data_IF_873898090688
#
_entry.id   IF_873898090688
#
_cell.length_a   1.000
_cell.length_b   1.000
_cell.length_c   1.000
_cell.angle_alpha   90.00
_cell.angle_beta   90.00
_cell.angle_gamma   90.00
#
_symmetry.space_group_name_H-M   'P 1'
#
loop_
_entity.id
_entity.type
_entity.pdbx_description
1 polymer ?
#
# COMPACT_ATOMS: atom_id res chain seq x y z
N UNK A 1 -0.82 1.94 -11.58
CA UNK A 1 -1.33 1.65 -10.55
C UNK A 1 -0.87 1.77 -9.37
N UNK A 2 -1.72 2.44 -8.81
CA UNK A 2 -1.59 3.41 -7.54
C UNK A 2 -1.78 2.10 -5.90
N UNK A 3 -2.61 1.37 -6.38
CA UNK A 3 -2.70 0.49 -4.89
C UNK A 3 -3.26 -0.59 -5.15
N UNK A 4 -2.99 -1.88 -4.03
CA UNK A 4 -3.04 -3.13 -4.80
C UNK A 4 -4.38 -3.87 -4.96
N UNK A 5 -5.46 -3.07 -4.32
CA UNK A 5 -6.66 -3.48 -5.06
C UNK A 5 -6.99 -3.49 -6.58
N UNK A 6 -6.41 -2.56 -7.20
CA UNK A 6 -6.33 -2.13 -8.24
C UNK A 6 -5.44 -3.24 -8.88
N UNK A 7 -4.59 -3.46 -8.78
CA UNK A 7 -3.12 -4.34 -9.26
C UNK A 7 -3.69 -5.97 -9.37
N UNK A 8 -4.12 -6.06 -8.04
CA UNK A 8 -4.91 -7.58 -7.87
C UNK A 8 -5.91 -7.77 -9.01
N UNK A 9 -6.88 -6.64 -9.72
CA UNK A 9 -8.13 -6.94 -10.93
C UNK A 9 -7.62 -7.96 -11.95
N UNK A 10 -6.18 -7.78 -12.20
CA UNK A 10 -6.19 -8.60 -13.55
C UNK A 10 -5.38 -9.85 -12.82
N UNK A 11 -5.40 -10.15 -11.76
CA UNK A 11 -4.82 -10.79 -11.21
C UNK A 11 -5.54 -12.42 -11.16
N UNK A 12 -5.47 -14.05 -11.66
CA UNK A 12 -6.71 -14.83 -11.64
C UNK A 12 -7.27 -15.52 -10.14
N UNK A 13 -8.71 -15.46 -10.36
CA UNK A 13 -9.12 -15.90 -8.97
C UNK A 13 -8.39 -16.12 -7.94
N UNK A 14 -8.08 -17.41 -8.14
CA UNK A 14 -7.10 -18.29 -6.86
C UNK A 14 -6.17 -17.51 -6.77
N UNK A 15 -5.27 -16.99 -7.33
CA UNK A 15 -3.95 -15.86 -6.70
C UNK A 15 -3.73 -15.03 -6.04
N UNK A 16 -5.38 -14.26 -6.73
CA UNK A 16 -5.99 -13.04 -6.17
C UNK A 16 -6.37 -13.60 -4.15
N UNK A 17 -7.20 -14.67 -4.23
CA UNK A 17 -7.55 -14.91 -2.97
C UNK A 17 -6.42 -15.45 -2.00
N UNK A 18 -5.38 -15.95 -2.62
CA UNK A 18 -3.76 -16.83 -1.83
C UNK A 18 -3.55 -14.77 -1.60
N UNK A 19 -3.44 -14.23 -2.37
CA UNK A 19 -2.85 -13.08 -2.07
C UNK A 19 -3.45 -11.97 -0.67
N UNK A 20 -4.66 -12.34 -0.98
CA UNK A 20 -5.65 -11.47 -0.09
C UNK A 20 -5.43 -12.02 1.79
N UNK A 21 -5.57 -13.84 1.19
CA UNK A 21 -5.38 -14.37 2.81
C UNK A 21 -3.94 -14.08 3.38
N UNK A 22 -3.18 -14.14 2.39
CA UNK A 22 -1.59 -14.19 3.31
C UNK A 22 -0.89 -12.77 3.89
N UNK A 23 -1.60 -11.82 3.21
CA UNK A 23 -1.43 -10.70 3.57
C UNK A 23 -2.37 -10.09 4.76
N UNK A 24 -3.24 -10.81 4.85
CA UNK A 24 -4.40 -10.42 5.57
C UNK A 24 -5.30 -9.07 5.65
N UNK A 25 -5.71 -8.79 4.11
CA UNK A 25 -6.29 -8.00 3.10
C UNK A 25 -7.52 -8.26 3.08
N UNK A 26 -8.54 -8.96 3.71
CA UNK A 26 -9.92 -8.80 3.54
C UNK A 26 -11.13 -8.32 4.13
N UNK A 27 -11.59 -7.86 3.08
CA UNK A 27 -12.87 -6.79 3.30
C UNK A 27 -13.29 -6.70 4.44
N UNK A 28 -13.71 -7.73 4.89
CA UNK A 28 -14.28 -8.10 6.08
C UNK A 28 -12.65 -8.26 7.02
N UNK A 29 -12.70 -7.26 7.87
CA UNK A 29 -11.65 -7.35 8.96
C UNK A 29 -12.03 -7.64 10.43
N UNK A 30 -13.25 -8.02 10.19
CA UNK A 30 -13.77 -8.36 11.69
C UNK A 30 -13.98 -9.86 12.18
N UNK A 31 -13.41 -10.56 10.68
CA UNK A 31 -13.51 -12.20 10.90
C UNK A 31 -11.82 -12.47 11.22
N UNK A 32 -11.90 -13.58 11.65
CA UNK A 32 -10.43 -14.08 12.17
C UNK A 32 -10.09 -14.48 10.69
N UNK A 33 -8.51 -14.32 10.22
CA UNK A 33 -8.23 -15.25 9.57
C UNK A 33 -8.53 -16.45 9.10
N UNK A 34 -8.75 -17.32 7.92
CA UNK A 34 -8.63 -18.69 7.68
C UNK A 34 -7.47 -18.80 8.10
N UNK A 35 -7.27 -20.44 8.85
CA UNK A 35 -6.37 -21.26 8.65
C UNK A 35 -5.93 -21.61 7.14
N UNK A 36 -4.60 -22.29 7.32
CA UNK A 36 -4.12 -22.52 6.17
C UNK A 36 -5.32 -24.04 6.12
N UNK A 37 -5.25 -24.91 6.50
CA UNK A 37 -6.42 -25.56 6.36
C UNK A 37 -8.06 -25.25 5.51
N UNK A 38 -8.20 -24.16 6.30
CA UNK A 38 -9.21 -23.31 5.88
C UNK A 38 -9.59 -22.94 4.36
N UNK A 39 -8.09 -22.40 3.98
CA UNK A 39 -8.29 -21.78 2.87
C UNK A 39 -7.86 -23.02 1.80
N UNK A 40 -7.34 -24.07 2.13
CA UNK A 40 -6.85 -24.98 1.15
C UNK A 40 -8.18 -25.83 0.56
N UNK A 41 -8.79 -25.76 1.59
CA UNK A 41 -10.30 -26.41 1.41
C UNK A 41 -11.28 -25.11 0.57
N UNK A 42 -10.95 -23.77 1.16
CA UNK A 42 -11.78 -22.94 -0.06
C UNK A 42 -11.18 -22.82 -1.47
N UNK A 43 -10.18 -22.90 -1.88
CA UNK A 43 -9.42 -22.93 -3.50
C UNK A 43 -9.20 -24.17 -3.63
N UNK A 44 -9.77 -25.41 -3.15
CA UNK A 44 -10.16 -26.77 -3.78
C UNK A 44 -8.67 -27.62 -3.49
N UNK A 45 -7.66 -27.18 -2.72
CA UNK A 45 -6.12 -27.82 -3.13
C UNK A 45 -5.56 -28.32 -2.35
N UNK A 46 -4.79 -29.31 -1.99
CA UNK A 46 -3.93 -30.17 -1.06
C UNK A 46 -3.01 -29.50 -0.54
N UNK A 47 -2.43 -28.77 -1.04
CA UNK A 47 -1.02 -27.74 -0.81
C UNK A 47 -0.80 -26.14 -1.15
N UNK A 48 -0.26 -25.80 -0.89
CA UNK A 48 0.19 -24.68 -1.22
C UNK A 48 1.23 -24.49 -2.49
N UNK A 49 1.85 -25.70 -2.72
CA UNK A 49 3.03 -25.26 -3.05
C UNK A 49 3.03 -24.53 -4.39
N UNK A 50 1.45 -24.74 -5.35
CA UNK A 50 1.57 -23.52 -6.55
C UNK A 50 1.71 -22.04 -6.40
N UNK A 51 1.07 -21.69 -5.09
CA UNK A 51 1.66 -20.74 -4.25
C UNK A 51 2.85 -20.27 -4.64
N UNK A 52 3.36 -21.13 -3.49
CA UNK A 52 4.44 -20.69 -2.90
C UNK A 52 5.85 -20.61 -3.96
N UNK A 53 5.34 -21.69 -5.18
CA UNK A 53 6.21 -21.19 -6.48
C UNK A 53 5.83 -19.64 -6.84
N UNK A 54 4.53 -19.37 -7.34
CA UNK A 54 4.34 -18.51 -7.52
C UNK A 54 4.97 -17.08 -7.02
N UNK A 55 4.80 -17.14 -5.49
CA UNK A 55 6.36 -15.93 -4.78
C UNK A 55 7.00 -15.80 -5.05
N UNK A 56 8.05 -16.62 -5.83
CA UNK A 56 9.21 -16.28 -6.77
C UNK A 56 9.22 -15.90 -8.13
N UNK A 57 7.73 -15.15 -8.71
CA UNK A 57 7.72 -14.73 -9.92
C UNK A 57 7.91 -13.40 -9.58
N UNK A 58 8.36 -12.91 -10.69
CA UNK A 58 8.18 -11.40 -11.00
C UNK A 58 6.86 -10.62 -10.77
N UNK A 59 5.67 -10.99 -11.10
CA UNK A 59 4.10 -10.45 -10.68
C UNK A 59 4.25 -10.62 -8.91
N UNK A 60 4.13 -11.50 -8.60
CA UNK A 60 4.26 -11.62 -6.81
C UNK A 60 5.21 -10.54 -6.28
N UNK A 61 6.06 -10.66 -6.86
CA UNK A 61 7.69 -9.58 -5.90
C UNK A 61 6.67 -8.03 -6.67
N UNK A 62 6.18 -7.57 -7.46
CA UNK A 62 5.48 -6.43 -8.19
C UNK A 62 4.34 -6.23 -6.83
N UNK A 63 3.78 -7.14 -6.93
CA UNK A 63 2.47 -6.73 -6.02
C UNK A 63 2.96 -6.96 -4.57
N UNK A 64 3.83 -7.26 -3.83
CA UNK A 64 4.39 -6.93 -2.86
C UNK A 64 4.90 -5.87 -2.29
N UNK A 65 5.69 -5.10 -4.04
CA UNK A 65 6.26 -3.61 -3.78
C UNK A 65 5.29 -3.03 -3.53
N UNK A 66 4.33 -2.86 -4.38
CA UNK A 66 2.85 -2.13 -4.40
C UNK A 66 1.81 -2.43 -2.98
N UNK A 67 1.67 -3.32 -2.45
CA UNK A 67 1.47 -3.25 -1.01
C UNK A 67 2.28 -2.98 0.05
N UNK A 68 3.31 -2.66 0.23
CA UNK A 68 4.00 -2.16 0.95
C UNK A 68 4.03 -0.46 0.52
N UNK A 69 4.29 -0.01 -0.43
CA UNK A 69 4.56 1.10 -0.66
C UNK A 69 2.91 1.39 -0.32
N UNK A 70 1.67 1.26 -0.13
CA UNK A 70 0.14 1.53 -0.06
C UNK A 70 0.24 1.62 1.26
N UNK A 71 1.12 0.29 2.23
CA UNK A 71 0.70 -0.09 3.58
C UNK A 71 2.19 1.48 4.24
N UNK A 72 3.38 1.57 3.76
CA UNK A 72 4.07 3.04 3.74
C UNK A 72 3.29 4.33 3.77
N UNK A 73 2.35 4.51 2.72
CA UNK A 73 2.09 5.70 2.35
C UNK A 73 1.06 5.96 3.98
N UNK A 74 -0.03 4.72 4.40
CA UNK A 74 -0.46 4.52 5.00
C UNK A 74 0.14 5.05 6.80
N UNK A 75 1.22 4.49 6.97
CA UNK A 75 2.14 4.58 8.48
C UNK A 75 2.67 6.23 8.01
N UNK A 76 3.22 6.61 7.22
CA UNK A 76 3.70 8.05 7.54
C UNK A 76 3.06 9.06 8.22
N UNK A 77 1.98 9.18 8.52
CA UNK A 77 1.37 9.85 8.68
C UNK A 77 1.79 9.92 10.52
N UNK A 78 1.78 8.29 10.96
CA UNK A 78 1.81 8.03 12.26
C UNK A 78 3.61 8.15 12.13
N UNK A 79 4.50 7.97 11.62
CA UNK A 79 5.76 8.17 11.71
C UNK A 79 6.05 9.50 12.05
N UNK A 80 5.82 10.24 11.17
CA UNK A 80 6.30 11.93 11.56
C UNK A 80 5.59 12.30 12.86
N UNK A 81 4.41 12.05 13.26
CA UNK A 81 4.17 12.67 14.55
C UNK A 81 4.35 11.76 15.78
N UNK A 82 5.18 10.71 15.52
CA UNK A 82 6.06 9.89 16.40
C UNK A 82 7.15 10.98 16.47
N UNK A 83 7.87 10.72 15.27
CA UNK A 83 9.68 11.69 15.31
C UNK A 83 9.02 13.56 15.63
N UNK A 84 8.44 13.60 15.38
CA UNK A 84 7.96 15.20 15.82
C UNK A 84 7.93 15.55 16.98
N UNK A 85 7.02 14.50 17.74
CA UNK A 85 7.42 14.18 19.69
C UNK A 85 8.52 14.00 19.88
N UNK A 86 8.78 13.17 19.75
CA UNK A 86 10.67 12.97 20.10
C UNK A 86 11.20 13.99 19.45
N UNK A 87 10.69 14.32 18.84
CA UNK A 87 11.84 15.91 18.06
C UNK A 87 12.02 17.26 18.84
N UNK A 88 10.68 17.37 19.55
CA UNK A 88 9.95 18.35 20.44
C UNK A 88 11.21 18.37 21.82
N UNK A 89 11.38 16.99 22.07
CA UNK A 89 11.70 16.93 23.31
C UNK A 89 13.52 16.82 23.23
N UNK A 90 13.82 16.93 22.27
CA UNK A 90 15.81 17.29 21.93
C UNK A 90 16.25 15.84 21.56
N UNK A 91 15.42 14.89 20.81
CA UNK A 91 16.39 13.68 20.35
C UNK A 91 16.80 13.96 19.15
N UNK A 92 18.48 14.31 18.82
CA UNK A 92 18.93 14.18 17.58
C UNK A 92 18.68 13.61 16.83
N UNK A 93 18.57 12.19 17.03
CA UNK A 93 18.28 11.76 15.76
C UNK A 93 16.66 11.89 15.46
N UNK A 94 16.22 11.81 15.83
CA UNK A 94 14.42 12.33 15.07
C UNK A 94 14.77 13.68 14.94
N UNK A 95 15.32 14.46 15.20
CA UNK A 95 15.33 16.15 15.05
C UNK A 95 15.49 15.79 13.08
N UNK A 96 16.97 14.81 13.25
CA UNK A 96 17.62 14.72 11.82
C UNK A 96 16.80 14.11 10.73
N UNK A 97 16.20 13.56 10.83
CA UNK A 97 15.08 12.37 10.27
C UNK A 97 14.10 12.65 10.08
N UNK A 98 13.42 13.93 11.13
CA UNK A 98 12.16 14.67 10.36
C UNK A 98 12.64 16.08 9.42
N UNK A 99 14.16 16.58 9.56
CA UNK A 99 14.30 17.61 8.68
C UNK A 99 14.57 16.79 7.43
N UNK A 100 15.26 15.66 7.41
CA UNK A 100 15.14 14.54 5.82
C UNK A 100 13.94 14.20 5.46
N UNK A 101 13.05 14.04 6.30
CA UNK A 101 11.80 13.51 6.07
C UNK A 101 10.73 14.68 4.97
N UNK A 102 10.95 15.98 6.08
CA UNK A 102 10.21 17.52 5.82
C UNK A 102 11.14 18.05 4.04
N UNK A 103 12.35 17.73 3.89
CA UNK A 103 12.22 17.88 2.55
C UNK A 103 11.40 16.84 1.24
N UNK A 104 11.43 15.58 1.73
CA UNK A 104 10.73 14.89 1.07
C UNK A 104 9.62 14.54 0.77
N UNK A 105 8.48 15.42 2.16
CA UNK A 105 7.19 15.71 1.95
C UNK A 105 6.90 17.29 1.38
N UNK A 106 8.19 18.33 1.38
CA UNK A 106 7.90 19.52 0.67
C UNK A 106 8.27 19.36 -1.27
N UNK A 107 8.75 18.07 -1.49
CA UNK A 107 8.63 17.90 -2.78
C UNK A 107 7.52 17.19 -3.39
N UNK A 108 7.01 16.12 -2.28
CA UNK A 108 5.38 15.44 -2.74
C UNK A 108 4.48 16.58 -3.14
N UNK A 109 4.49 17.52 -1.60
CA UNK A 109 3.49 18.33 -1.46
C UNK A 109 2.96 19.44 -2.72
N UNK A 110 4.78 20.04 -3.19
CA UNK A 110 4.83 20.76 -4.56
C UNK A 110 3.98 20.10 -5.87
N UNK A 111 4.75 18.58 -5.81
CA UNK A 111 3.66 17.99 -6.64
C UNK A 111 2.61 17.48 -6.85
N UNK A 112 1.75 17.38 -5.35
CA UNK A 112 0.50 17.56 -5.64
C UNK A 112 -0.05 18.73 -5.61
N UNK A 113 0.17 19.98 -5.66
CA UNK A 113 -0.28 20.73 -5.80
C UNK A 113 -0.21 21.00 -7.25
N UNK A 114 0.88 20.97 -8.05
CA UNK A 114 0.67 21.02 -9.09
C UNK A 114 -0.22 20.06 -10.13
N UNK A 115 -0.57 19.00 -9.45
CA UNK A 115 -1.57 17.89 -9.86
C UNK A 115 -3.00 18.52 -10.02
N UNK A 116 -3.08 19.01 -8.54
CA UNK A 116 -4.10 19.90 -8.41
C UNK A 116 -4.65 20.97 -9.19
N UNK A 117 -3.84 21.85 -9.80
CA UNK A 117 -3.76 22.82 -10.27
C UNK A 117 -3.93 22.30 -11.75
N UNK A 118 -3.62 21.11 -12.34
CA UNK A 118 -3.83 21.02 -13.40
C UNK A 118 -5.46 20.34 -13.24
N UNK A 119 -5.53 19.75 -12.59
CA UNK A 119 -7.32 18.87 -12.11
C UNK A 119 -8.33 20.08 -12.31
N UNK A 120 -7.89 21.74 -11.88
CA UNK A 120 -9.08 22.55 -11.46
C UNK A 120 -8.94 23.31 -13.13
N UNK A 121 -7.86 23.44 -13.79
CA UNK A 121 -7.90 23.95 -15.03
C UNK A 121 -8.54 22.92 -16.14
N UNK A 122 -8.57 21.50 -15.98
CA UNK A 122 -9.29 20.83 -16.58
C UNK A 122 -10.48 20.94 -16.49
N UNK A 123 -11.11 21.21 -15.33
CA UNK A 123 -12.50 21.28 -15.07
C UNK A 123 -13.04 22.85 -15.34
N UNK A 124 -12.24 23.19 -15.63
CA UNK A 124 -12.79 25.00 -15.70
C UNK A 124 -12.83 25.12 -17.48
N UNK A 125 -11.79 24.17 -18.15
CA UNK A 125 -11.46 23.54 -19.53
C UNK A 125 -13.10 23.10 -19.83
N UNK A 126 -13.64 22.40 -19.05
CA UNK A 126 -14.69 21.44 -19.32
C UNK A 126 -16.29 22.43 -18.91
N UNK A 127 -15.67 23.46 -18.07
CA UNK A 127 -17.00 24.50 -17.72
C UNK A 127 -17.40 25.03 -19.14
N UNK A 128 -16.24 25.66 -19.93
CA UNK A 128 -16.09 26.84 -20.59
C UNK A 128 -17.08 25.97 -21.90
N UNK A 129 -17.12 24.78 -22.29
CA UNK A 129 -17.89 24.15 -23.70
C UNK A 129 -19.62 24.55 -23.19
#
# INVERSE_FOLDING_TARGET
MNNIYEALKNIPSKKKLYFLWKHNLSFDQTKAPKSEAEFLQTVGLSTLNTYIRWERSEEYRNLVAILLNTRFDGDLELIYDSLAVKAKEGDEKSIKLLLQIGKDIKIYAKDAAMQFNKDEESEDDDLEL
#
